data_IF_964483645180
#
_entry.id   IF_964483645180
#
_cell.length_a   1.000
_cell.length_b   1.000
_cell.length_c   1.000
_cell.angle_alpha   90.00
_cell.angle_beta   90.00
_cell.angle_gamma   90.00
#
_symmetry.space_group_name_H-M   'P 1'
#
loop_
_entity.id
_entity.type
_entity.pdbx_description
1 polymer ?
#
# COMPACT_ATOMS: atom_id res chain seq x y z
N UNK A 1 1.18 -1.92 12.39
CA UNK A 1 1.57 -2.43 10.99
C UNK A 1 2.94 -2.21 11.21
N UNK A 2 3.89 -1.82 12.50
CA UNK A 2 4.98 -1.37 12.43
C UNK A 2 5.95 -2.80 12.64
N UNK A 3 5.46 -4.46 13.31
CA UNK A 3 6.21 -5.34 13.09
C UNK A 3 6.06 -5.98 11.78
N UNK A 4 5.14 -5.58 10.84
CA UNK A 4 5.21 -6.16 9.58
C UNK A 4 6.44 -5.45 8.58
N UNK A 5 6.61 -4.06 9.02
CA UNK A 5 7.40 -3.28 8.61
C UNK A 5 9.10 -3.46 8.72
N UNK A 6 9.19 -4.07 10.25
CA UNK A 6 10.21 -4.48 10.41
C UNK A 6 10.72 -5.67 9.65
N UNK A 7 9.81 -6.42 8.85
CA UNK A 7 10.28 -7.26 7.88
C UNK A 7 10.80 -6.95 6.54
N UNK A 8 10.53 -5.68 6.17
CA UNK A 8 10.87 -4.89 5.01
C UNK A 8 12.29 -4.33 4.80
N UNK A 9 13.22 -5.19 3.97
CA UNK A 9 14.06 -4.98 3.85
C UNK A 9 15.18 -3.61 4.02
N UNK A 10 14.33 -2.89 2.68
CA UNK A 10 14.97 -1.67 2.72
C UNK A 10 14.91 -0.42 3.60
N UNK A 11 13.94 -0.64 4.19
CA UNK A 11 13.87 0.39 5.58
C UNK A 11 14.49 0.62 6.60
N UNK A 12 14.79 1.69 7.03
CA UNK A 12 15.62 1.51 8.17
C UNK A 12 15.81 1.07 9.49
N UNK A 13 15.71 1.71 10.17
CA UNK A 13 15.40 1.33 11.67
C UNK A 13 14.43 2.19 12.65
N UNK A 14 14.80 2.98 11.56
CA UNK A 14 13.10 4.39 12.10
C UNK A 14 12.24 4.85 10.86
N UNK A 15 11.49 3.61 10.70
CA UNK A 15 10.51 3.54 9.69
C UNK A 15 8.88 3.78 10.87
N UNK A 16 7.98 4.30 10.46
CA UNK A 16 6.88 4.71 11.07
C UNK A 16 5.78 4.92 10.28
N UNK A 17 4.50 3.56 10.52
CA UNK A 17 3.66 3.41 9.43
C UNK A 17 2.47 4.73 9.27
N UNK A 18 2.08 4.78 8.78
CA UNK A 18 1.16 6.50 9.00
C UNK A 18 -0.61 6.15 8.47
N UNK A 19 0.08 5.80 7.22
CA UNK A 19 -1.43 5.49 6.69
C UNK A 19 -0.92 4.07 6.03
N UNK A 20 -2.31 3.35 5.84
CA UNK A 20 -2.86 2.40 4.55
C UNK A 20 -3.54 2.67 3.74
N UNK A 21 -2.95 2.49 2.57
CA UNK A 21 -4.40 2.31 1.26
C UNK A 21 -5.26 1.18 0.89
N UNK A 22 -6.05 1.68 0.16
CA UNK A 22 -7.50 0.95 -0.23
C UNK A 22 -6.76 -0.52 -0.67
N UNK A 23 -5.21 -0.18 -1.18
CA UNK A 23 -4.53 -1.68 -1.94
C UNK A 23 -4.06 -2.15 -1.26
N UNK A 24 -3.99 -1.69 0.25
CA UNK A 24 -2.67 -2.26 1.35
C UNK A 24 -1.49 -2.18 0.98
N UNK A 25 -1.23 -1.16 0.75
CA UNK A 25 -0.12 -0.63 0.54
C UNK A 25 0.24 0.49 2.15
N UNK A 26 1.35 0.65 2.12
CA UNK A 26 1.66 1.61 3.32
C UNK A 26 2.35 2.32 3.16
N UNK A 27 1.97 3.63 3.85
CA UNK A 27 2.63 5.27 3.58
C UNK A 27 3.19 4.89 5.09
N UNK A 28 4.50 5.54 4.67
CA UNK A 28 5.39 5.67 6.11
C UNK A 28 6.18 6.96 5.97
N UNK A 29 6.65 7.32 7.51
CA UNK A 29 7.71 8.49 7.51
C UNK A 29 9.17 7.57 7.95
N UNK A 30 9.87 7.96 7.15
CA UNK A 30 11.17 7.45 7.17
C UNK A 30 12.30 8.64 8.02
N UNK A 31 13.59 7.69 8.43
CA UNK A 31 14.66 8.32 9.19
C UNK A 31 14.02 10.04 9.51
N UNK A 32 12.83 9.78 10.17
CA UNK A 32 12.43 11.40 10.44
C UNK A 32 12.57 12.80 9.74
N UNK A 33 12.66 11.81 8.51
CA UNK A 33 13.08 13.24 7.28
C UNK A 33 12.04 13.12 6.17
N UNK A 34 11.56 11.78 5.96
CA UNK A 34 10.88 11.68 4.39
C UNK A 34 9.74 10.78 4.54
N UNK A 35 8.66 11.07 3.19
CA UNK A 35 7.33 10.01 3.81
C UNK A 35 7.09 9.02 2.42
N UNK A 36 7.43 7.80 2.52
CA UNK A 36 7.67 7.10 2.27
C UNK A 36 6.72 5.62 1.55
N UNK A 37 6.45 4.68 0.29
CA UNK A 37 5.05 4.12 0.60
C UNK A 37 6.19 2.53 0.04
N UNK A 38 5.57 1.51 0.89
CA UNK A 38 5.78 0.17 0.84
C UNK A 38 4.66 0.00 -0.33
N UNK A 39 4.61 -0.50 -1.56
CA UNK A 39 3.94 -1.09 -2.55
C UNK A 39 3.97 -2.48 -2.39
N UNK A 40 3.40 -3.54 -1.49
CA UNK A 40 3.27 -4.24 -1.42
C UNK A 40 2.75 -5.43 -2.24
N UNK A 41 1.88 -5.14 -2.99
CA UNK A 41 1.31 -5.72 -4.10
C UNK A 41 2.28 -6.05 -5.13
N UNK A 42 3.11 -4.88 -5.54
CA UNK A 42 4.06 -5.03 -6.70
C UNK A 42 5.61 -5.33 -5.85
N UNK A 43 5.88 -5.68 -4.83
CA UNK A 43 6.98 -6.05 -3.88
C UNK A 43 8.09 -4.74 -4.17
N UNK A 44 7.72 -3.62 -4.17
CA UNK A 44 8.91 -2.20 -4.39
C UNK A 44 8.24 -1.27 -2.85
N UNK A 45 8.99 -0.74 -2.96
CA UNK A 45 8.98 0.44 -2.00
C UNK A 45 9.73 1.88 -3.13
N UNK A 46 9.02 3.34 -2.46
CA UNK A 46 9.93 4.45 -2.71
C UNK A 46 9.46 5.39 -1.97
N UNK A 47 10.15 6.79 -2.60
CA UNK A 47 10.06 7.79 -1.63
C UNK A 47 8.77 8.65 -1.93
N UNK A 48 7.96 9.24 -1.61
CA UNK A 48 6.29 10.02 -1.75
C UNK A 48 7.25 11.64 -1.90
N UNK A 49 7.70 12.05 -1.27
CA UNK A 49 8.51 13.15 -0.77
C UNK A 49 9.04 13.21 0.40
N UNK A 50 9.54 14.80 0.82
CA UNK A 50 10.61 15.47 1.52
C UNK A 50 9.98 15.99 2.86
N UNK A 51 8.53 15.55 2.98
CA UNK A 51 8.04 16.17 4.48
C UNK A 51 6.89 15.87 4.10
N UNK A 52 5.82 15.80 5.67
CA UNK A 52 4.57 16.39 6.28
C UNK A 52 3.83 17.48 5.01
N UNK A 53 4.30 18.50 5.02
CA UNK A 53 3.64 19.50 4.26
C UNK A 53 3.55 19.47 2.96
N UNK A 54 4.89 19.04 2.36
CA UNK A 54 4.48 18.53 0.60
C UNK A 54 3.76 17.65 0.42
N UNK A 55 3.91 16.33 1.24
CA UNK A 55 2.82 15.34 1.13
C UNK A 55 1.30 15.87 1.36
N UNK A 56 1.37 16.73 2.21
CA UNK A 56 -0.40 17.04 2.49
C UNK A 56 -1.09 18.03 1.20
N UNK A 57 0.33 18.59 0.81
CA UNK A 57 0.16 20.06 -0.41
C UNK A 57 -0.41 18.59 -1.76
N UNK A 58 0.83 17.46 -1.98
CA UNK A 58 0.32 16.75 -2.92
C UNK A 58 -0.88 15.85 -2.91
N UNK A 59 -1.14 15.75 -1.49
CA UNK A 59 -2.55 14.67 -1.43
C UNK A 59 -4.05 15.79 -2.16
N UNK A 60 -3.83 17.26 -1.36
CA UNK A 60 -4.77 17.79 -1.83
C UNK A 60 -5.04 18.32 -2.93
N UNK A 61 -3.75 18.49 -3.65
CA UNK A 61 -3.63 18.70 -5.07
C UNK A 61 -3.83 17.88 -6.02
N UNK A 62 -4.30 16.46 -5.80
CA UNK A 62 -4.59 14.75 -6.18
C UNK A 62 -3.27 14.56 -7.41
N UNK A 63 -1.97 15.20 -6.74
CA UNK A 63 -0.66 14.60 -7.65
C UNK A 63 -0.42 12.87 -6.67
N UNK A 64 -1.00 12.58 -6.10
CA UNK A 64 -0.68 10.94 -5.71
C UNK A 64 -1.56 10.48 -5.80
N UNK A 65 -2.96 10.90 -6.74
CA UNK A 65 -4.14 10.09 -7.30
C UNK A 65 -3.23 8.91 -7.41
N UNK A 66 -3.11 8.68 -9.23
CA UNK A 66 -2.26 7.99 -10.07
C UNK A 66 -1.82 6.90 -9.78
N UNK A 67 -0.29 7.52 -8.87
CA UNK A 67 1.26 6.84 -8.87
C UNK A 67 0.76 6.20 -7.71
N UNK A 68 0.18 6.69 -6.44
CA UNK A 68 0.54 6.15 -5.30
C UNK A 68 -0.55 5.61 -4.68
N UNK A 69 -2.30 6.60 -5.09
CA UNK A 69 -3.01 6.07 -4.01
C UNK A 69 -3.55 4.86 -5.40
N UNK A 70 -3.50 5.05 -6.48
CA UNK A 70 -4.65 4.43 -7.03
C UNK A 70 -5.92 4.44 -7.67
N UNK A 71 -6.49 5.70 -7.32
CA UNK A 71 -7.69 6.45 -7.38
C UNK A 71 -8.74 5.80 -8.46
N UNK A 72 -8.53 5.94 -10.00
CA UNK A 72 -8.94 5.12 -11.36
C UNK A 72 -9.28 3.39 -10.06
N UNK A 73 -8.40 2.55 -9.69
CA UNK A 73 -8.77 1.33 -9.60
C UNK A 73 -9.69 1.42 -8.35
N UNK A 74 -9.62 2.53 -7.42
CA UNK A 74 -10.08 2.23 -6.34
C UNK A 74 -11.77 2.22 -7.17
N UNK A 75 -11.78 3.37 -7.32
CA UNK A 75 -13.36 3.76 -8.22
C UNK A 75 -13.62 2.72 -8.85
N UNK A 76 -13.46 1.87 -9.34
CA UNK A 76 -13.78 0.69 -10.19
C UNK A 76 -13.83 -0.09 -9.30
N UNK A 77 -13.09 -0.38 -7.82
CA UNK A 77 -13.36 -1.39 -6.97
C UNK A 77 -14.22 -1.27 -6.15
N UNK A 78 -14.46 0.07 -5.99
CA UNK A 78 -15.37 0.46 -4.70
C UNK A 78 -17.23 0.34 -5.58
N UNK A 79 -17.13 0.36 -6.96
CA UNK A 79 -18.12 0.01 -7.49
C UNK A 79 -18.87 -1.77 -7.91
N UNK A 80 -17.99 -2.08 -7.94
CA UNK A 80 -17.62 -3.83 -7.50
C UNK A 80 -18.18 -4.35 -6.48
N UNK A 81 -17.28 -4.06 -5.63
CA UNK A 81 -17.25 -4.81 -4.30
C UNK A 81 -17.52 -4.13 -3.25
N UNK A 82 -18.24 -2.87 -3.24
CA UNK A 82 -18.80 -2.00 -2.25
C UNK A 82 -17.68 -1.53 -1.31
N UNK A 83 -17.93 -0.98 -0.21
CA UNK A 83 -17.17 0.28 0.74
C UNK A 83 -15.90 -0.82 1.34
N UNK A 84 -14.86 -0.42 1.85
CA UNK A 84 -13.86 -1.38 2.91
C UNK A 84 -14.45 -0.99 4.28
N UNK A 85 -14.38 -1.76 5.13
CA UNK A 85 -14.09 -1.61 6.33
C UNK A 85 -12.89 -0.83 7.11
N UNK A 86 -12.51 -0.58 8.30
CA UNK A 86 -11.43 0.31 8.38
C UNK A 86 -9.85 -0.57 8.23
N UNK A 87 -10.41 -2.15 8.65
CA UNK A 87 -9.23 -2.69 8.63
C UNK A 87 -9.24 -3.72 7.11
N UNK A 88 -9.65 -3.56 6.23
CA UNK A 88 -9.68 -4.06 5.29
C UNK A 88 -9.04 -3.21 4.01
N UNK A 89 -8.55 -4.12 2.88
CA UNK A 89 -7.75 -3.28 1.39
C UNK A 89 -8.21 -4.17 0.65
N UNK A 90 -8.71 -3.66 -0.79
CA UNK A 90 -8.59 -4.97 -2.20
C UNK A 90 -7.55 -5.33 -1.86
N UNK A 91 -7.23 -6.78 -2.33
CA UNK A 91 -6.35 -7.40 -2.63
C UNK A 91 -6.40 -8.35 -3.86
N UNK A 92 -5.28 -8.54 -4.25
CA UNK A 92 -5.54 -8.98 -5.54
C UNK A 92 -5.55 -10.61 -5.38
N UNK A 93 -5.78 -11.84 -5.81
CA UNK A 93 -6.68 -13.27 -5.81
C UNK A 93 -6.81 -14.18 -6.53
N UNK A 94 -5.79 -15.03 -7.69
CA UNK A 94 -4.31 -15.13 -6.54
C UNK A 94 -3.53 -13.63 -6.77
N UNK A 95 -2.48 -13.44 -5.58
CA UNK A 95 -1.29 -12.77 -5.51
C UNK A 95 -0.86 -12.27 -6.58
N UNK A 96 -0.36 -11.08 -7.31
CA UNK A 96 0.25 -10.72 -8.79
C UNK A 96 1.21 -11.52 -8.44
N UNK A 97 2.34 -11.30 -7.16
CA UNK A 97 3.57 -12.60 -7.28
C UNK A 97 3.66 -14.03 -7.78
N UNK A 98 1.83 -14.16 -7.60
CA UNK A 98 1.47 -15.75 -8.18
C UNK A 98 1.43 -15.96 -9.06
N UNK A 99 1.27 -14.70 -10.46
CA UNK A 99 0.30 -14.96 -11.70
C UNK A 99 -0.57 -14.35 -11.53
N UNK A 100 -1.47 -13.95 -10.93
CA UNK A 100 -2.43 -13.30 -10.27
C UNK A 100 -2.68 -11.99 -11.47
N UNK A 101 -3.85 -11.77 -12.31
CA UNK A 101 -4.26 -10.80 -12.87
C UNK A 101 -4.40 -9.65 -12.71
N UNK A 102 -3.99 -8.65 -13.21
CA UNK A 102 -3.98 -6.99 -12.74
C UNK A 102 -5.16 -6.44 -13.09
N UNK A 103 -6.53 -6.71 -12.59
CA UNK A 103 -7.55 -6.57 -13.19
C UNK A 103 -8.91 -6.18 -11.37
N UNK A 104 -9.65 -5.55 -12.09
CA UNK A 104 -11.03 -5.43 -10.93
C UNK A 104 -11.46 -6.57 -10.76
N UNK A 105 -11.40 -7.37 -11.40
CA UNK A 105 -12.31 -9.01 -11.58
C UNK A 105 -11.34 -9.73 -10.61
N UNK A 106 -10.04 -9.53 -10.57
CA UNK A 106 -9.11 -10.31 -9.37
C UNK A 106 -9.21 -9.76 -8.46
N UNK A 107 -9.86 -8.47 -7.23
CA UNK A 107 -9.93 -8.30 -6.62
C UNK A 107 -10.74 -8.66 -6.03
N UNK A 108 -10.70 -8.88 -4.15
CA UNK A 108 -11.40 -9.18 -2.87
C UNK A 108 -11.06 -8.27 -1.88
N UNK A 109 -12.16 -8.40 -1.24
CA UNK A 109 -11.79 -7.62 -0.05
C UNK A 109 -11.04 -8.43 1.17
N UNK A 110 -9.75 -7.92 1.42
CA UNK A 110 -9.15 -8.90 2.22
C UNK A 110 -8.90 -8.42 3.71
N UNK A 111 -8.67 -8.70 4.91
CA UNK A 111 -7.72 -7.74 5.85
C UNK A 111 -6.34 -7.43 5.67
N UNK A 112 -6.25 -6.01 5.78
CA UNK A 112 -4.82 -5.49 5.57
C UNK A 112 -3.80 -6.63 6.28
N UNK A 113 -3.86 -6.55 7.11
CA UNK A 113 -2.72 -7.43 8.42
C UNK A 113 -2.24 -8.44 7.23
N UNK A 114 -3.31 -9.56 7.49
CA UNK A 114 -3.00 -10.76 7.04
C UNK A 114 -2.59 -10.74 5.30
N UNK A 115 -2.95 -9.76 4.48
CA UNK A 115 -3.16 -9.85 3.34
C UNK A 115 -1.42 -9.50 3.24
N UNK A 116 -0.61 -8.29 4.21
CA UNK A 116 0.70 -7.74 3.87
C UNK A 116 1.53 -9.24 4.24
N UNK A 117 1.34 -9.91 6.07
CA UNK A 117 1.77 -10.53 6.24
C UNK A 117 2.03 -11.79 4.83
N UNK A 118 0.87 -12.39 4.32
CA UNK A 118 0.67 -13.31 3.33
C UNK A 118 1.49 -13.02 2.09
N UNK A 119 1.83 -11.73 1.54
CA UNK A 119 3.05 -11.30 0.39
C UNK A 119 4.11 -11.82 0.75
N UNK A 120 4.40 -10.59 2.19
CA UNK A 120 6.33 -10.95 2.86
C UNK A 120 6.30 -12.58 2.73
N UNK A 121 5.33 -13.25 3.06
CA UNK A 121 5.91 -14.52 3.36
C UNK A 121 6.19 -15.76 2.14
N UNK A 122 5.24 -14.70 0.67
CA UNK A 122 5.09 -15.53 -0.55
C UNK A 122 6.23 -14.89 -1.12
N UNK A 123 6.74 -13.82 -1.31
CA UNK A 123 7.63 -12.62 -2.21
C UNK A 123 9.10 -12.24 -1.39
N UNK A 124 8.96 -12.29 0.48
CA UNK A 124 10.21 -12.03 0.70
C UNK A 124 9.74 -10.87 1.35
N UNK A 125 11.02 -9.78 1.91
CA UNK A 125 10.66 -8.72 2.48
C UNK A 125 10.94 -7.94 1.31
N UNK A 126 10.37 -6.98 1.02
CA UNK A 126 9.87 -5.65 -0.02
C UNK A 126 11.24 -4.69 0.14
#
# INVERSE_FOLDING_TARGET
>A
YKNLLEKSYFLGDVSIPIFATAFGDLITWEEDQYVGIVKYRYGVNDVICSGFDFFFDDLSEGELDDEYLSIKQYKAAIKKLGTLEYDECFGYVPLLALGGEESVNNLKKVKIREHIALITEISGEV
#
